data_IF_001401319878
#
_entry.id   IF_001401319878
#
_cell.length_a   1.000
_cell.length_b   1.000
_cell.length_c   1.000
_cell.angle_alpha   90.00
_cell.angle_beta   90.00
_cell.angle_gamma   90.00
#
_symmetry.space_group_name_H-M   'P 1'
#
loop_
_entity.id
_entity.type
_entity.pdbx_description
1 polymer ?
#
# COMPACT_ATOMS: atom_id res chain seq x y z
N UNK A 1 5.40 -9.48 -13.26
CA UNK A 1 6.42 -9.89 -12.07
C UNK A 1 4.94 -9.94 -11.04
N UNK A 2 4.78 -11.45 -9.97
CA UNK A 2 4.62 -11.67 -9.09
C UNK A 2 4.73 -12.25 -8.03
N UNK A 3 4.45 -11.20 -6.44
CA UNK A 3 5.26 -11.41 -5.41
C UNK A 3 4.16 -11.69 -3.98
N UNK A 4 4.11 -13.13 -3.72
CA UNK A 4 3.66 -13.07 -2.61
C UNK A 4 3.94 -12.75 -1.44
N UNK A 5 3.25 -12.05 -0.48
CA UNK A 5 3.94 -11.37 0.51
C UNK A 5 3.15 -12.40 1.88
N UNK A 6 3.94 -12.60 2.72
CA UNK A 6 3.38 -13.30 3.85
C UNK A 6 4.53 -13.04 5.58
N UNK A 7 4.13 -13.97 6.30
CA UNK A 7 4.80 -13.70 7.42
C UNK A 7 6.46 -14.22 7.08
N UNK A 8 6.90 -15.10 5.98
CA UNK A 8 8.19 -16.14 5.91
C UNK A 8 8.99 -15.66 4.88
N UNK A 9 7.37 -14.92 3.74
CA UNK A 9 8.29 -14.11 2.34
C UNK A 9 7.90 -12.62 2.63
N UNK A 10 8.31 -11.76 3.78
CA UNK A 10 7.79 -10.62 4.25
C UNK A 10 8.29 -9.42 3.82
N UNK A 11 9.09 -9.34 2.61
CA UNK A 11 10.15 -8.06 2.15
C UNK A 11 10.68 -7.41 3.09
N UNK A 12 11.51 -8.20 3.94
CA UNK A 12 12.36 -7.77 4.66
C UNK A 12 11.46 -6.72 5.62
N UNK A 13 10.51 -6.89 6.41
CA UNK A 13 9.55 -6.81 7.50
C UNK A 13 10.38 -6.84 8.78
N UNK A 14 11.97 -6.17 9.31
CA UNK A 14 12.39 -6.71 10.38
C UNK A 14 12.10 -5.58 11.12
N UNK A 15 10.93 -5.48 11.77
CA UNK A 15 10.63 -4.72 12.76
C UNK A 15 9.61 -5.17 13.80
N UNK A 16 10.63 -6.47 14.94
CA UNK A 16 9.57 -7.23 16.29
C UNK A 16 9.41 -8.38 16.20
N UNK A 17 10.10 -9.03 15.07
CA UNK A 17 10.00 -10.53 15.18
C UNK A 17 8.75 -11.43 14.76
N UNK A 18 7.70 -10.46 14.53
CA UNK A 18 6.30 -10.79 13.87
C UNK A 18 6.54 -11.65 12.76
N UNK A 19 5.87 -12.25 12.56
CA UNK A 19 6.28 -13.44 11.06
C UNK A 19 4.56 -13.26 10.51
N UNK A 20 4.12 -11.90 10.86
CA UNK A 20 2.53 -11.55 9.99
C UNK A 20 2.99 -10.09 9.31
N UNK A 21 2.35 -9.50 8.70
CA UNK A 21 2.30 -8.58 7.71
C UNK A 21 0.75 -7.83 9.19
N UNK A 22 1.21 -6.94 9.50
CA UNK A 22 0.16 -5.54 10.48
C UNK A 22 0.31 -4.44 10.24
N UNK A 23 -0.18 -3.62 10.43
CA UNK A 23 -0.30 -2.28 10.74
C UNK A 23 1.21 -1.93 11.39
N UNK A 24 1.81 -0.90 10.93
CA UNK A 24 3.21 -0.12 11.42
C UNK A 24 4.37 -1.42 10.71
N UNK A 25 3.66 -2.27 9.51
CA UNK A 25 5.00 -3.21 9.34
C UNK A 25 5.05 -1.88 7.90
N UNK A 26 6.82 -2.28 7.93
CA UNK A 26 7.58 -1.68 6.83
C UNK A 26 8.60 -2.05 6.24
N UNK A 27 8.88 -1.61 4.74
CA UNK A 27 9.73 -2.77 4.24
C UNK A 27 10.12 -1.90 2.88
N UNK A 28 11.14 -2.63 2.23
CA UNK A 28 11.60 -2.18 0.85
C UNK A 28 11.87 -3.05 -0.47
N UNK A 29 11.19 -3.45 -1.29
CA UNK A 29 10.91 -4.27 -2.34
C UNK A 29 11.83 -3.49 -3.78
N UNK A 30 12.81 -4.68 -4.29
CA UNK A 30 13.64 -3.67 -5.50
C UNK A 30 13.69 -4.82 -6.05
N UNK A 31 12.75 -4.43 -7.30
CA UNK A 31 13.32 -5.48 -8.60
C UNK A 31 13.88 -5.07 -9.72
N UNK A 32 14.16 -5.07 -10.75
CA UNK A 32 15.37 -4.81 -11.96
C UNK A 32 14.36 -4.79 -13.19
N UNK A 33 14.97 -3.65 -13.74
CA UNK A 33 14.43 -3.36 -15.30
C UNK A 33 15.49 -3.71 -16.55
N UNK A 34 15.04 -4.65 -16.91
CA UNK A 34 16.29 -4.83 -18.13
C UNK A 34 15.78 -4.53 -19.28
N UNK A 35 16.70 -3.00 -19.78
CA UNK A 35 16.33 -2.43 -20.86
C UNK A 35 16.72 -3.46 -22.18
N UNK A 36 15.76 -3.47 -23.22
CA UNK A 36 16.23 -4.46 -24.51
C UNK A 36 16.65 -3.64 -25.43
N UNK A 37 16.48 -2.39 -25.47
CA UNK A 37 17.56 -1.57 -26.42
C UNK A 37 18.20 -0.20 -25.64
N UNK A 38 19.30 0.66 -26.15
CA UNK A 38 19.87 2.07 -25.70
C UNK A 38 19.15 2.70 -25.96
N UNK A 39 18.08 2.90 -26.15
CA UNK A 39 17.26 4.64 -26.47
C UNK A 39 15.74 4.00 -25.75
N UNK A 40 16.11 3.62 -24.52
CA UNK A 40 14.83 3.69 -23.45
C UNK A 40 14.55 4.66 -22.95
N UNK A 41 13.36 5.11 -23.66
CA UNK A 41 12.04 5.87 -22.76
C UNK A 41 11.85 5.61 -21.61
N UNK A 42 10.73 6.58 -21.07
CA UNK A 42 9.86 6.97 -19.80
C UNK A 42 9.49 5.84 -19.57
N UNK A 43 9.54 4.61 -18.72
CA UNK A 43 8.51 3.52 -18.07
C UNK A 43 7.66 3.71 -17.64
N UNK A 44 6.44 3.52 -17.77
CA UNK A 44 5.61 3.46 -16.84
C UNK A 44 5.35 2.14 -16.13
N UNK A 45 5.35 2.48 -14.81
CA UNK A 45 5.26 0.90 -13.54
C UNK A 45 3.95 1.49 -13.21
N UNK A 46 2.88 0.21 -13.06
CA UNK A 46 2.00 0.05 -12.29
C UNK A 46 1.99 -1.06 -11.58
N UNK A 47 1.30 -1.05 -10.27
CA UNK A 47 1.31 -1.77 -9.46
C UNK A 47 -0.22 -2.10 -8.79
N UNK A 48 -0.15 -3.69 -8.90
CA UNK A 48 -1.58 -4.05 -8.43
C UNK A 48 -1.45 -4.68 -7.00
N UNK A 49 -1.90 -4.86 -6.23
CA UNK A 49 -2.27 -5.67 -5.19
C UNK A 49 -3.55 -6.63 -5.01
N UNK A 50 -3.46 -7.57 -5.01
CA UNK A 50 -3.94 -8.33 -4.96
C UNK A 50 -4.57 -9.10 -3.52
N UNK A 51 -5.70 -9.28 -2.88
CA UNK A 51 -5.40 -9.38 -1.45
C UNK A 51 -5.79 -11.46 -1.48
N UNK A 52 -5.37 -12.24 -1.00
CA UNK A 52 -5.74 -13.26 -0.77
C UNK A 52 -5.96 -13.97 0.53
N UNK A 53 -7.11 -15.37 0.64
CA UNK A 53 -7.59 -15.50 1.97
C UNK A 53 -7.49 -17.23 1.68
N UNK A 54 -6.84 -18.02 2.98
CA UNK A 54 -7.04 -19.17 2.73
C UNK A 54 -8.45 -19.79 2.98
N UNK A 55 -8.71 -21.30 2.12
CA UNK A 55 -9.95 -21.35 1.66
C UNK A 55 -10.78 -22.22 2.88
N UNK A 56 -10.42 -22.91 3.88
CA UNK A 56 -10.50 -23.28 4.92
C UNK A 56 -10.05 -22.71 6.58
N UNK A 57 -11.18 -22.86 7.18
CA UNK A 57 -10.06 -22.66 8.30
C UNK A 57 -10.44 -24.16 9.19
N UNK A 58 -9.60 -24.99 9.42
CA UNK A 58 -9.86 -25.90 10.09
C UNK A 58 -8.72 -26.31 11.36
N UNK A 59 -7.74 -25.35 11.11
CA UNK A 59 -6.75 -25.40 12.17
C UNK A 59 -6.49 -24.33 12.72
N UNK A 60 -6.33 -24.20 14.46
CA UNK A 60 -5.56 -23.02 15.39
C UNK A 60 -4.48 -23.66 14.65
N UNK A 61 -3.52 -22.31 13.99
CA UNK A 61 -2.26 -22.56 13.22
C UNK A 61 -1.39 -21.79 14.27
N UNK A 62 -0.93 -22.30 15.59
CA UNK A 62 0.06 -22.44 16.10
C UNK A 62 1.86 -23.27 15.89
N UNK A 63 1.75 -22.32 14.68
CA UNK A 63 3.38 -22.92 13.89
C UNK A 63 3.86 -22.63 13.14
N UNK A 64 4.81 -22.70 12.24
CA UNK A 64 5.09 -22.27 11.07
C UNK A 64 4.30 -23.34 9.94
N UNK A 65 3.09 -21.97 9.04
CA UNK A 65 2.35 -22.59 8.27
C UNK A 65 2.75 -23.45 6.91
N UNK A 66 3.23 -24.51 6.84
CA UNK A 66 2.96 -25.00 5.47
C UNK A 66 1.76 -24.88 4.62
N UNK A 67 2.22 -23.66 3.70
CA UNK A 67 0.70 -22.97 3.07
C UNK A 67 0.54 -24.53 2.27
N UNK A 68 -0.26 -25.22 1.91
CA UNK A 68 -0.18 -25.30 0.58
C UNK A 68 -1.19 -24.64 -0.02
N UNK A 69 -0.30 -24.10 -1.46
CA UNK A 69 -0.30 -23.26 -2.02
C UNK A 69 -2.14 -23.62 -2.80
N UNK A 70 -2.79 -24.63 -2.67
CA UNK A 70 -3.70 -25.04 -3.40
C UNK A 70 -4.98 -24.35 -2.95
N UNK A 71 -4.54 -24.51 -1.39
CA UNK A 71 -5.35 -23.91 -0.24
C UNK A 71 -5.57 -22.07 -0.47
N UNK A 72 -5.00 -21.67 -0.90
CA UNK A 72 -5.20 -20.05 -0.97
C UNK A 72 -5.90 -19.78 -2.05
N UNK A 73 -6.70 -18.78 -2.29
CA UNK A 73 -7.25 -18.22 -3.13
C UNK A 73 -7.53 -16.35 -3.03
N UNK A 74 -6.99 -16.04 -4.15
CA UNK A 74 -7.72 -14.44 -4.08
C UNK A 74 -8.68 -14.17 -4.02
N UNK A 75 -9.13 -13.08 -3.22
CA UNK A 75 -10.65 -12.78 -2.76
C UNK A 75 -11.06 -12.30 -4.30
N UNK A 76 -12.38 -12.13 -4.55
CA UNK A 76 -13.01 -11.75 -5.40
C UNK A 76 -13.11 -10.11 -5.49
N UNK A 77 -12.69 -9.40 -6.81
CA UNK A 77 -12.60 -7.69 -6.74
C UNK A 77 -13.62 -6.95 -6.73
N UNK A 78 -15.36 -7.92 -6.97
CA UNK A 78 -16.50 -7.20 -7.33
C UNK A 78 -17.18 -7.29 -5.76
N UNK A 79 -17.10 -8.47 -5.34
CA UNK A 79 -17.13 -8.75 -4.16
C UNK A 79 -17.01 -7.89 -2.47
N UNK A 80 -15.70 -7.95 -2.79
CA UNK A 80 -14.47 -7.44 -1.78
C UNK A 80 -13.86 -5.97 -2.16
N UNK A 81 -14.83 -5.35 -2.98
CA UNK A 81 -14.48 -4.03 -3.61
C UNK A 81 -13.86 -3.11 -2.62
N UNK A 82 -14.30 -3.43 -1.30
CA UNK A 82 -13.87 -2.64 -0.20
C UNK A 82 -12.93 -2.79 0.80
N UNK A 83 -12.48 -3.80 0.32
CA UNK A 83 -10.78 -4.50 0.84
C UNK A 83 -9.89 -4.24 -0.08
N UNK A 84 -9.76 -4.72 -0.85
CA UNK A 84 -9.38 -3.99 -2.55
C UNK A 84 -8.92 -2.52 -2.71
N UNK A 85 -9.99 -1.34 -2.32
CA UNK A 85 -9.99 -0.44 -1.98
C UNK A 85 -9.23 0.10 -0.37
N UNK A 86 -9.32 -0.52 0.65
CA UNK A 86 -8.71 -0.29 1.90
C UNK A 86 -7.09 -0.65 1.71
N UNK A 87 -6.76 -1.50 1.23
CA UNK A 87 -5.49 -2.06 0.75
C UNK A 87 -4.64 -0.94 0.51
N UNK A 88 -5.15 -0.27 -0.89
CA UNK A 88 -5.09 0.13 -0.91
C UNK A 88 -4.62 1.85 -0.64
N UNK A 89 -4.94 2.36 0.29
CA UNK A 89 -5.24 3.45 1.75
C UNK A 89 -4.22 2.90 2.71
N UNK A 90 -4.13 2.10 3.11
CA UNK A 90 -3.36 1.31 4.18
C UNK A 90 -2.40 0.58 3.54
N UNK A 91 -1.71 -0.26 2.40
CA UNK A 91 -0.29 -0.43 2.08
C UNK A 91 0.10 0.06 0.87
N UNK A 92 1.09 2.05 1.40
CA UNK A 92 1.37 2.80 0.83
C UNK A 92 3.07 1.83 0.18
N UNK A 93 3.12 2.85 -0.85
CA UNK A 93 4.67 2.54 -1.89
C UNK A 93 4.92 4.01 -2.09
N UNK A 94 6.50 4.49 -1.98
CA UNK A 94 7.19 5.23 -2.12
C UNK A 94 8.62 5.10 -2.38
N UNK A 95 9.08 5.56 -3.54
CA UNK A 95 10.41 5.49 -4.07
C UNK A 95 11.49 6.37 -3.60
N UNK A 96 11.24 7.03 -2.40
CA UNK A 96 12.34 7.36 -1.45
C UNK A 96 12.12 6.98 0.29
N UNK A 97 12.87 6.93 0.72
CA UNK A 97 12.39 7.20 2.38
C UNK A 97 13.96 8.16 2.69
N UNK A 98 13.29 8.83 3.83
CA UNK A 98 15.02 9.90 4.60
C UNK A 98 14.63 9.42 6.12
N UNK A 99 15.43 9.02 6.57
CA UNK A 99 15.05 8.54 8.39
C UNK A 99 14.16 7.69 7.78
N UNK A 100 12.94 8.67 8.88
CA UNK A 100 11.57 7.72 8.79
C UNK A 100 10.25 8.53 8.10
N UNK A 101 10.37 9.44 6.76
CA UNK A 101 9.73 10.35 6.16
C UNK A 101 10.15 9.26 4.84
N UNK A 102 8.47 9.12 4.25
CA UNK A 102 8.53 8.92 2.97
C UNK A 102 8.19 10.12 1.79
N UNK A 103 8.92 10.20 0.74
CA UNK A 103 8.78 10.49 -0.43
C UNK A 103 8.45 9.85 -1.60
N UNK A 104 8.03 10.79 -2.60
CA UNK A 104 7.89 10.71 -4.08
C UNK A 104 6.80 9.31 -4.29
N UNK A 105 5.98 9.19 -3.49
CA UNK A 105 4.80 8.54 -3.26
C UNK A 105 4.02 7.99 -4.40
N UNK A 106 3.50 6.66 -4.71
CA UNK A 106 3.02 6.01 -5.70
C UNK A 106 1.86 6.21 -5.31
N UNK A 107 1.57 7.21 -6.25
CA UNK A 107 -0.44 7.18 -5.74
C UNK A 107 -0.64 6.59 -6.89
N UNK A 108 -2.03 6.08 -6.63
CA UNK A 108 -3.26 5.43 -7.56
C UNK A 108 -2.32 3.30 -8.53
N UNK A 109 -1.12 3.55 -7.72
CA UNK A 109 -0.03 2.23 -8.45
C UNK A 109 0.69 2.66 -9.38
N UNK A 110 0.49 3.82 -9.90
CA UNK A 110 1.50 3.70 -11.24
C UNK A 110 2.77 4.97 -10.99
N UNK A 111 3.79 4.55 -11.42
CA UNK A 111 5.09 5.43 -11.39
C UNK A 111 5.38 5.61 -12.62
N UNK A 112 6.70 6.59 -12.89
CA UNK A 112 7.28 6.52 -14.29
C UNK A 112 9.04 6.67 -13.62
N UNK A 113 9.96 5.74 -14.59
CA UNK A 113 10.76 5.46 -14.08
C UNK A 113 11.48 5.80 -15.81
N UNK A 114 12.82 7.33 -15.37
CA UNK A 114 13.31 7.13 -16.35
C UNK A 114 15.33 6.65 -16.05
N UNK A 115 15.55 5.83 -16.83
CA UNK A 115 16.63 5.15 -16.69
C UNK A 115 17.82 6.12 -17.40
N UNK A 116 18.57 7.24 -16.66
CA UNK A 116 20.07 7.25 -17.36
C UNK A 116 21.08 6.31 -17.68
N UNK A 117 21.36 6.69 -19.20
CA UNK A 117 22.11 5.86 -20.23
C UNK A 117 21.81 4.69 -19.96
N UNK A 118 20.58 4.15 -20.51
CA UNK A 118 20.29 2.64 -20.65
C UNK A 118 21.15 2.10 -21.14
N UNK A 119 22.12 1.19 -20.73
CA UNK A 119 22.48 0.32 -21.70
C UNK A 119 21.38 -1.25 -21.72
N UNK A 120 21.60 -1.66 -22.86
CA UNK A 120 21.38 -3.15 -23.59
C UNK A 120 21.26 -4.06 -22.33
N UNK A 121 20.37 -4.97 -22.21
CA UNK A 121 20.80 -6.36 -21.30
C UNK A 121 21.53 -5.87 -19.91
N UNK A 122 21.24 -4.63 -19.48
CA UNK A 122 21.97 -4.47 -18.08
C UNK A 122 20.89 -3.94 -17.35
N UNK A 123 20.91 -5.16 -16.07
CA UNK A 123 19.88 -4.91 -15.05
C UNK A 123 19.92 -3.66 -14.22
N UNK A 124 18.64 -2.58 -14.72
CA UNK A 124 18.54 -1.41 -13.83
C UNK A 124 18.00 -1.71 -12.24
N UNK A 125 18.47 -1.35 -10.89
CA UNK A 125 17.62 -1.32 -9.77
C UNK A 125 16.69 -0.55 -9.61
N UNK A 126 15.62 -0.81 -9.04
CA UNK A 126 14.58 0.14 -8.40
C UNK A 126 14.35 -0.33 -7.45
N UNK A 127 14.14 0.44 -6.02
CA UNK A 127 13.83 0.19 -4.99
C UNK A 127 12.07 0.91 -4.57
N UNK A 128 11.81 0.20 -4.26
CA UNK A 128 10.34 0.78 -3.47
C UNK A 128 10.26 0.63 -1.81
N UNK A 129 10.12 1.42 -1.42
CA UNK A 129 9.79 1.72 0.26
C UNK A 129 8.29 1.62 0.30
N UNK A 130 8.01 0.77 1.30
CA UNK A 130 6.35 0.22 1.26
C UNK A 130 6.40 0.20 2.88
N UNK A 131 4.93 0.75 3.17
CA UNK A 131 4.58 0.97 4.78
C UNK A 131 3.17 0.33 4.81
N UNK A 132 2.73 -0.14 5.62
CA UNK A 132 1.54 0.00 6.30
C UNK A 132 1.56 1.01 7.87
N UNK A 133 0.60 2.20 7.82
CA UNK A 133 0.95 3.02 8.74
C UNK A 133 0.10 2.26 9.65
N UNK A 134 0.53 2.17 11.16
CA UNK A 134 -0.01 1.63 12.87
C UNK A 134 -1.67 2.16 12.66
N UNK A 135 -1.22 4.15 12.81
CA UNK A 135 -2.14 4.36 13.10
C UNK A 135 -2.71 5.56 12.07
N UNK A 136 -3.73 6.04 12.13
CA UNK A 136 -4.13 7.37 11.24
C UNK A 136 -3.56 8.88 11.46
N UNK A 137 -3.02 8.71 12.58
CA UNK A 137 -2.16 9.93 13.08
C UNK A 137 -1.06 10.15 12.57
N UNK A 138 -0.48 9.03 11.98
CA UNK A 138 0.77 9.05 11.31
C UNK A 138 0.38 9.90 9.63
N UNK A 139 -0.60 9.70 9.45
CA UNK A 139 -0.56 10.57 8.15
C UNK A 139 -1.04 11.78 8.03
N UNK A 140 -2.00 12.27 9.49
CA UNK A 140 -2.23 13.74 9.45
C UNK A 140 -1.11 14.57 9.88
N UNK A 141 -0.12 14.06 10.79
CA UNK A 141 0.69 14.72 11.58
C UNK A 141 2.06 14.84 10.61
N UNK A 142 3.30 15.42 10.99
CA UNK A 142 4.49 15.93 10.24
C UNK A 142 5.62 15.75 11.07
N UNK A 143 7.01 15.28 10.38
CA UNK A 143 7.99 14.97 11.18
C UNK A 143 8.27 13.77 11.41
N UNK A 144 8.97 13.12 13.11
CA UNK A 144 9.89 12.08 13.31
C UNK A 144 8.93 10.64 13.16
N UNK A 145 7.59 10.94 13.21
CA UNK A 145 6.92 10.04 13.62
C UNK A 145 5.54 9.73 12.88
N UNK A 146 5.61 10.30 11.77
CA UNK A 146 4.84 10.65 10.48
C UNK A 146 5.44 10.28 9.04
N UNK A 147 4.66 9.95 8.09
CA UNK A 147 4.72 10.00 7.20
C UNK A 147 5.63 10.51 6.41
N UNK A 148 4.90 11.99 6.57
CA UNK A 148 5.85 13.05 5.74
C UNK A 148 6.93 14.14 6.77
N UNK A 149 7.83 14.46 6.31
CA UNK A 149 8.35 15.72 7.10
C UNK A 149 7.78 16.95 7.26
N UNK A 150 6.43 17.18 6.40
CA UNK A 150 6.27 18.91 6.20
C UNK A 150 5.06 18.59 5.73
N UNK A 151 4.18 19.69 5.71
CA UNK A 151 2.68 19.83 5.40
C UNK A 151 2.88 20.67 4.42
N UNK A 152 3.46 20.19 3.29
CA UNK A 152 3.51 20.41 1.94
C UNK A 152 3.78 19.23 0.74
N UNK A 153 2.90 19.50 -0.35
CA UNK A 153 3.31 18.78 -1.58
C UNK A 153 2.52 17.74 -1.41
N UNK A 154 2.98 16.36 -1.28
CA UNK A 154 2.38 15.28 -1.22
C UNK A 154 1.73 14.67 0.07
N UNK A 155 2.07 15.85 1.10
CA UNK A 155 0.85 15.43 2.29
C UNK A 155 -0.09 16.30 1.68
N UNK A 156 -0.27 17.33 0.93
CA UNK A 156 -1.34 17.80 0.51
C UNK A 156 -2.53 17.09 -0.27
N UNK A 157 -1.49 16.30 -1.72
CA UNK A 157 -2.46 15.06 -1.95
C UNK A 157 -3.11 14.37 -1.47
N UNK A 158 -2.15 13.62 -0.38
CA UNK A 158 -2.40 12.34 0.32
C UNK A 158 -4.34 12.86 1.16
N UNK A 159 -4.10 14.35 2.11
CA UNK A 159 -4.72 15.06 2.53
C UNK A 159 -6.03 15.05 1.75
N UNK A 160 -6.44 15.40 0.56
CA UNK A 160 -7.27 15.39 -0.22
C UNK A 160 -7.64 14.32 -0.79
N UNK A 161 -6.92 13.12 -1.42
CA UNK A 161 -7.49 11.88 -1.33
C UNK A 161 -8.10 11.18 -0.04
N UNK A 162 -8.04 11.12 1.29
CA UNK A 162 -8.68 10.94 2.06
C UNK A 162 -9.73 11.72 1.93
N UNK A 163 -9.83 13.49 1.99
CA UNK A 163 -10.78 13.84 1.68
C UNK A 163 -12.38 13.74 1.05
N UNK A 164 -11.53 12.98 -0.23
CA UNK A 164 -12.92 12.67 -0.77
C UNK A 164 -13.35 11.22 -0.60
N UNK A 165 -14.22 10.91 0.19
CA UNK A 165 -15.33 10.28 0.82
C UNK A 165 -16.32 10.48 -0.14
N UNK A 166 -17.04 9.75 -1.32
CA UNK A 166 -18.01 9.37 -1.92
C UNK A 166 -19.02 9.27 -1.08
N UNK A 167 -20.13 10.26 -1.05
CA UNK A 167 -21.27 10.55 -0.54
C UNK A 167 -22.39 8.73 -0.51
N UNK A 168 -22.44 8.34 0.67
CA UNK A 168 -23.63 6.98 0.47
C UNK A 168 -22.87 5.69 0.88
N UNK A 169 -21.16 5.95 0.58
CA UNK A 169 -20.73 4.58 1.23
C UNK A 169 -20.39 4.68 2.32
N UNK A 170 -19.88 3.59 3.32
CA UNK A 170 -19.44 3.72 4.62
C UNK A 170 -17.69 3.51 4.69
N UNK A 171 -17.04 2.98 3.23
CA UNK A 171 -15.96 3.14 3.64
C UNK A 171 -15.04 3.61 2.53
N UNK A 172 -14.01 4.41 2.33
CA UNK A 172 -13.20 4.93 1.07
C UNK A 172 -12.26 3.82 1.09
N UNK A 173 -10.56 4.09 0.41
CA UNK A 173 -9.47 3.73 0.83
C UNK A 173 -8.74 3.82 2.20
N UNK A 174 -9.09 4.41 3.22
CA UNK A 174 -8.53 4.66 4.31
C UNK A 174 -9.27 4.49 5.63
N UNK A 175 -10.64 4.57 5.10
CA UNK A 175 -11.85 4.59 6.37
C UNK A 175 -12.55 3.31 6.19
N UNK A 176 -13.28 2.85 7.29
CA UNK A 176 -14.39 1.67 7.33
C UNK A 176 -15.26 2.06 8.52
N UNK A 177 -16.59 2.65 8.48
CA UNK A 177 -17.46 2.75 9.11
C UNK A 177 -18.40 1.53 9.21
N UNK A 178 -18.28 1.21 10.43
CA UNK A 178 -19.45 -0.32 10.37
C UNK A 178 -20.68 -0.11 9.99
N UNK A 179 -21.30 1.39 10.48
CA UNK A 179 -22.44 1.38 10.31
C UNK A 179 -22.87 2.57 10.26
N UNK A 180 -22.12 3.65 9.76
CA UNK A 180 -22.36 4.92 8.68
C UNK A 180 -22.10 5.53 7.43
N UNK A 181 -22.32 5.59 6.68
CA UNK A 181 -21.76 6.44 5.75
C UNK A 181 -20.48 7.06 6.07
N UNK A 182 -19.56 7.36 5.19
CA UNK A 182 -18.24 8.63 5.45
C UNK A 182 -18.98 9.75 4.80
N UNK A 183 -18.72 10.88 5.74
CA UNK A 183 -18.67 12.29 5.80
C UNK A 183 -17.51 13.16 5.34
N UNK A 184 -17.44 13.90 4.32
CA UNK A 184 -16.31 14.74 4.23
C UNK A 184 -15.48 15.00 5.39
N UNK A 185 -14.23 14.63 4.93
CA UNK A 185 -13.14 14.92 6.64
C UNK A 185 -12.63 16.74 6.17
N UNK A 186 -12.41 17.28 7.08
CA UNK A 186 -11.78 18.49 6.76
C UNK A 186 -10.75 18.60 7.92
N UNK A 187 -9.57 18.39 7.34
CA UNK A 187 -8.42 18.24 7.68
C UNK A 187 -7.56 19.61 8.32
N UNK A 188 -8.30 20.61 7.66
CA UNK A 188 -7.52 22.25 8.35
C UNK A 188 -8.16 22.62 9.99
N UNK A 189 -9.05 21.91 9.61
CA UNK A 189 -9.99 22.68 11.12
C UNK A 189 -9.93 20.76 11.71
N UNK A 190 -9.33 19.91 11.63
CA UNK A 190 -9.74 18.83 12.54
C UNK A 190 -9.93 19.12 14.28
N UNK A 191 -10.94 18.95 14.34
CA UNK A 191 -10.81 19.31 16.52
C UNK A 191 -10.76 17.55 16.42
N UNK A 192 -10.52 17.44 18.37
CA UNK A 192 -10.10 16.10 19.03
C UNK A 192 -10.82 15.04 18.53
N UNK A 193 -12.51 15.52 18.21
CA UNK A 193 -13.43 14.59 18.56
C UNK A 193 -13.72 13.96 16.96
N UNK A 194 -13.66 14.77 16.07
CA UNK A 194 -13.53 13.73 14.57
C UNK A 194 -11.97 13.37 14.63
N UNK A 195 -11.04 13.53 14.82
CA UNK A 195 -9.83 12.73 15.01
C UNK A 195 -10.29 11.75 15.75
N UNK A 196 -10.37 11.26 16.59
CA UNK A 196 -10.94 10.46 17.36
C UNK A 196 -11.96 9.25 16.72
N UNK A 197 -13.23 9.79 16.19
CA UNK A 197 -13.87 9.18 15.07
C UNK A 197 -13.00 8.67 13.82
N UNK A 198 -12.31 9.15 13.25
CA UNK A 198 -11.83 8.54 12.15
C UNK A 198 -10.53 7.82 12.51
N UNK A 199 -9.84 7.93 13.50
CA UNK A 199 -9.02 7.16 14.26
C UNK A 199 -9.86 5.52 14.50
N UNK A 200 -10.54 5.56 14.65
CA UNK A 200 -11.69 4.59 14.84
C UNK A 200 -12.06 3.73 13.53
N UNK A 201 -12.33 4.40 12.52
CA UNK A 201 -12.83 4.24 11.28
C UNK A 201 -11.38 3.81 10.73
N UNK A 202 -10.25 4.20 10.63
CA UNK A 202 -8.95 3.86 10.31
C UNK A 202 -8.66 2.17 10.84
N UNK A 203 -8.63 2.36 12.38
CA UNK A 203 -8.46 1.04 12.67
C UNK A 203 -9.82 -0.30 12.33
N UNK A 204 -10.77 0.49 11.97
CA UNK A 204 -12.23 -0.62 11.71
C UNK A 204 -11.65 -0.46 10.02
N UNK A 205 -10.59 -0.35 9.31
CA UNK A 205 -10.61 -0.40 8.44
C UNK A 205 -9.12 -1.31 8.21
N UNK A 206 -8.02 -1.54 9.13
CA UNK A 206 -7.55 -2.25 9.70
C UNK A 206 -7.73 -3.72 9.97
N UNK A 207 -8.73 -3.82 10.99
CA UNK A 207 -9.65 -5.47 11.16
C UNK A 207 -9.99 -5.84 10.13
N UNK A 208 -10.90 -4.85 9.58
CA UNK A 208 -11.52 -5.42 7.92
C UNK A 208 -10.73 -5.86 6.88
N UNK A 209 -9.17 -5.32 6.87
CA UNK A 209 -8.67 -6.02 6.63
C UNK A 209 -7.83 -7.14 6.64
N UNK A 210 -7.79 -7.30 7.81
CA UNK A 210 -6.52 -8.33 8.82
C UNK A 210 -7.76 -9.62 8.43
N UNK A 211 -8.76 -9.55 9.06
CA UNK A 211 -9.78 -10.64 8.70
C UNK A 211 -9.96 -11.15 7.58
N UNK A 212 -10.10 -10.45 6.87
CA UNK A 212 -10.29 -10.89 4.81
C UNK A 212 -8.89 -11.40 4.21
N UNK A 213 -8.11 -10.79 4.86
CA UNK A 213 -6.74 -10.90 3.85
C UNK A 213 -5.41 -11.92 4.69
N UNK A 214 -5.13 -12.67 4.11
CA UNK A 214 -4.12 -13.65 5.17
C UNK A 214 -2.51 -13.03 4.43
N UNK A 215 -2.59 -13.03 3.32
CA UNK A 215 -1.80 -13.25 2.40
C UNK A 215 -2.13 -11.56 0.96
N UNK A 216 -1.01 -10.86 0.54
CA UNK A 216 -1.22 -10.11 -0.60
C UNK A 216 -0.53 -10.24 -1.71
N UNK A 217 -0.95 -10.18 -3.06
CA UNK A 217 0.12 -10.91 -4.21
C UNK A 217 0.45 -9.04 -4.38
N UNK A 218 1.51 -8.96 -4.65
CA UNK A 218 1.95 -7.58 -5.26
C UNK A 218 2.21 -7.93 -6.35
N UNK A 219 1.54 -7.02 -7.72
CA UNK A 219 1.97 -7.24 -8.95
C UNK A 219 2.71 -6.48 -9.76
N UNK A 220 3.67 -6.01 -10.29
CA UNK A 220 4.20 -5.13 -11.18
C UNK A 220 4.33 -5.70 -12.64
N UNK A 221 4.16 -4.50 -13.73
CA UNK A 221 3.66 -4.32 -14.66
C UNK A 221 4.55 -2.80 -15.52
N UNK A 222 5.75 -3.19 -16.29
CA UNK A 222 6.22 -2.13 -16.73
C UNK A 222 6.25 -2.17 -18.09
N UNK A 223 5.84 -0.65 -18.86
CA UNK A 223 6.13 -0.37 -20.06
C UNK A 223 6.42 0.97 -20.60
N UNK A 224 7.26 0.79 -21.57
CA UNK A 224 7.55 1.90 -22.41
C UNK A 224 6.75 3.16 -22.85
N UNK A 225 6.53 4.01 -22.43
CA UNK A 225 5.65 5.43 -22.75
C UNK A 225 5.95 5.23 -24.38
N UNK A 226 4.93 5.18 -24.65
CA UNK A 226 4.76 5.93 -26.43
C UNK A 226 4.77 6.90 -26.52
N UNK A 227 5.97 7.37 -27.03
CA UNK A 227 6.22 8.81 -27.51
C UNK A 227 5.58 9.68 -28.40
N UNK A 228 4.70 10.26 -28.11
CA UNK A 228 3.79 10.83 -29.20
C UNK A 228 4.52 11.78 -29.57
N UNK A 229 4.78 11.29 -31.12
CA UNK A 229 5.78 12.15 -32.35
C UNK A 229 4.10 13.28 -33.20
#
# INVERSE_FOLDING_TARGET
>A
MAWMVSGESNIYNQAGGKASLSPGSTGKITFYIIPQAANLGTINCELKITPYRVLEENETVTGEITVDQERIAPLDETENANIYSLLQGHVLFFRAKNGNNYSNWVQNGSFDVTIENPTKDKPQEITLNWIWPFQFNQYVSVGNSALFASKTGEYDSMMTEMQDTSSGFNYNKYFYSPTTALGKINFTNMNAATRTTYSGYYNSADEAIGSSTRYFLLELNATEKETTA
#
